data_IF_496729774472
#
_entry.id   IF_496729774472
#
_cell.length_a   1.000
_cell.length_b   1.000
_cell.length_c   1.000
_cell.angle_alpha   90.00
_cell.angle_beta   90.00
_cell.angle_gamma   90.00
#
_symmetry.space_group_name_H-M   'P 1'
#
loop_
_entity.id
_entity.type
_entity.pdbx_description
1 polymer ?
#
# COMPACT_ATOMS: atom_id res chain seq x y z
N UNK A 1 -7.79 5.40 -2.89
CA UNK A 1 -6.13 4.85 -3.09
C UNK A 1 -6.68 3.65 -4.55
N UNK A 2 -8.13 3.44 -5.04
CA UNK A 2 -8.51 2.65 -6.28
C UNK A 2 -7.67 2.85 -7.37
N UNK A 3 -7.59 3.98 -7.68
CA UNK A 3 -7.02 4.60 -9.04
C UNK A 3 -5.65 4.47 -9.20
N UNK A 4 -4.75 3.99 -8.15
CA UNK A 4 -3.17 3.48 -8.20
C UNK A 4 -3.37 2.12 -8.07
N UNK A 5 -4.63 1.32 -7.72
CA UNK A 5 -4.73 -0.15 -7.69
C UNK A 5 -3.72 -0.95 -9.03
N UNK A 6 -3.40 -0.41 -10.26
CA UNK A 6 -3.57 -1.50 -11.20
C UNK A 6 -4.85 -1.38 -11.97
N UNK A 7 -5.75 -1.03 -11.47
CA UNK A 7 -7.09 -1.46 -12.66
C UNK A 7 -7.52 -0.01 -13.18
N UNK A 8 -7.45 1.12 -12.67
CA UNK A 8 -7.34 2.45 -13.85
C UNK A 8 -6.52 3.13 -14.32
N UNK A 9 -5.30 2.56 -13.73
CA UNK A 9 -4.21 3.54 -14.75
C UNK A 9 -2.91 1.89 -14.34
N UNK A 10 -2.73 2.10 -15.35
CA UNK A 10 -1.26 0.66 -15.55
C UNK A 10 0.19 1.41 -14.42
N UNK A 11 0.97 0.58 -14.09
CA UNK A 11 1.88 1.02 -13.02
C UNK A 11 2.67 1.70 -14.13
N UNK A 12 3.00 1.69 -15.17
CA UNK A 12 3.70 2.60 -16.14
C UNK A 12 3.35 3.70 -16.43
N UNK A 13 1.73 3.71 -16.58
CA UNK A 13 1.15 5.22 -16.92
C UNK A 13 1.27 5.94 -15.50
N UNK A 14 1.58 5.64 -14.43
CA UNK A 14 2.20 6.46 -13.60
C UNK A 14 3.22 7.59 -13.22
N UNK A 15 3.61 8.98 -13.02
CA UNK A 15 4.23 9.41 -12.45
C UNK A 15 5.17 9.04 -11.47
N UNK A 16 6.62 8.34 -11.72
CA UNK A 16 7.64 8.30 -11.09
C UNK A 16 7.70 8.58 -9.53
N UNK A 17 7.63 9.95 -9.18
CA UNK A 17 8.27 9.78 -7.75
C UNK A 17 7.57 10.03 -6.74
N UNK A 18 5.95 9.58 -6.67
CA UNK A 18 5.00 9.50 -5.65
C UNK A 18 4.55 8.91 -6.13
N UNK A 19 3.84 8.47 -7.32
CA UNK A 19 2.47 7.98 -7.94
C UNK A 19 3.35 6.53 -7.70
N UNK A 20 4.13 6.24 -8.44
CA UNK A 20 4.86 4.86 -8.48
C UNK A 20 5.24 4.31 -7.83
N UNK A 21 5.59 5.24 -6.83
CA UNK A 21 7.13 4.93 -5.89
C UNK A 21 6.35 5.66 -4.47
N UNK A 22 5.84 5.63 -3.33
CA UNK A 22 5.41 4.43 -2.87
C UNK A 22 4.19 4.04 -2.93
N UNK A 23 3.48 4.99 -3.58
CA UNK A 23 1.57 5.16 -3.60
C UNK A 23 1.63 3.47 -4.01
N UNK A 24 1.48 2.90 -5.10
CA UNK A 24 1.56 1.90 -5.58
C UNK A 24 1.65 0.64 -5.34
N UNK A 25 2.77 0.41 -4.19
CA UNK A 25 3.41 -0.91 -3.59
C UNK A 25 2.64 -0.42 -1.84
N UNK A 26 1.93 0.70 -1.85
CA UNK A 26 1.45 0.73 -0.41
C UNK A 26 0.03 0.01 -0.53
N UNK A 27 -0.79 0.47 -1.80
CA UNK A 27 -2.07 0.37 -1.94
C UNK A 27 -2.27 -0.93 -2.03
N UNK A 28 -2.84 -1.50 -1.00
CA UNK A 28 -3.05 -3.00 -0.72
C UNK A 28 -4.10 -3.41 -1.98
N UNK A 29 -5.28 -2.91 -2.64
CA UNK A 29 -5.78 -3.03 -4.12
C UNK A 29 -4.63 -3.70 -4.91
N UNK A 30 -3.52 -3.00 -5.22
CA UNK A 30 -2.71 -3.70 -6.26
C UNK A 30 -2.27 -4.71 -6.18
N UNK A 31 -2.14 -5.77 -5.06
CA UNK A 31 -1.86 -6.84 -4.45
C UNK A 31 -3.66 -7.84 -4.63
N UNK A 32 -4.11 -7.39 -3.90
CA UNK A 32 -5.96 -8.13 -4.49
C UNK A 32 -5.97 -8.28 -5.78
N UNK A 33 -5.96 -7.48 -6.78
CA UNK A 33 -6.04 -7.60 -8.11
C UNK A 33 -5.20 -8.19 -8.58
N UNK A 34 -3.72 -8.36 -8.08
CA UNK A 34 -2.94 -9.38 -8.76
C UNK A 34 -3.37 -10.39 -8.34
N UNK A 35 -3.22 -11.10 -6.82
CA UNK A 35 -4.01 -12.26 -6.52
C UNK A 35 -5.61 -12.61 -7.38
N UNK A 36 -6.48 -11.80 -7.67
CA UNK A 36 -7.64 -12.39 -8.25
C UNK A 36 -7.23 -12.23 -9.94
N UNK A 37 -6.46 -11.73 -10.32
CA UNK A 37 -5.95 -11.84 -11.80
C UNK A 37 -4.87 -13.55 -12.02
N UNK A 38 -4.42 -13.34 -10.96
CA UNK A 38 -3.56 -15.13 -11.08
C UNK A 38 -4.39 -16.01 -10.69
N UNK A 39 -5.45 -15.80 -10.27
CA UNK A 39 -6.40 -16.71 -10.08
C UNK A 39 -7.21 -16.86 -10.74
N UNK A 40 -7.82 -16.48 -11.63
CA UNK A 40 -8.93 -16.37 -12.34
C UNK A 40 -7.85 -16.43 -13.99
N UNK A 41 -7.09 -15.96 -14.26
CA UNK A 41 -6.70 -16.07 -15.72
C UNK A 41 -5.79 -17.35 -16.20
N UNK A 42 -5.18 -17.72 -15.46
CA UNK A 42 -4.34 -19.51 -16.01
C UNK A 42 -5.62 -20.05 -16.36
N UNK A 43 -5.59 -20.67 -17.63
CA UNK A 43 -6.34 -21.82 -18.17
C UNK A 43 -7.41 -21.32 -18.88
N UNK A 44 -7.51 -20.14 -18.66
CA UNK A 44 -8.70 -19.37 -19.91
C UNK A 44 -7.86 -19.25 -21.33
N UNK A 45 -8.60 -19.38 -22.23
CA UNK A 45 -8.42 -19.00 -23.89
C UNK A 45 -9.13 -18.17 -24.31
N UNK A 46 -8.80 -16.62 -24.77
CA UNK A 46 -9.31 -15.93 -25.37
C UNK A 46 -9.07 -15.48 -26.98
N UNK A 47 -10.37 -15.48 -27.74
CA UNK A 47 -10.23 -14.88 -29.00
C UNK A 47 -9.42 -13.51 -28.83
N UNK A 48 -8.07 -13.86 -29.85
CA UNK A 48 -7.45 -12.75 -29.74
C UNK A 48 -7.89 -11.59 -31.25
N UNK A 49 -8.52 -10.63 -30.75
CA UNK A 49 -9.25 -9.57 -31.40
C UNK A 49 -8.23 -8.49 -32.29
N UNK A 50 -7.00 -8.46 -32.09
CA UNK A 50 -5.92 -7.92 -32.72
C UNK A 50 -5.11 -8.52 -33.56
N UNK A 51 -4.57 -10.14 -33.76
CA UNK A 51 -3.81 -10.87 -34.53
C UNK A 51 -5.31 -10.96 -35.52
N UNK A 52 -4.71 -10.47 -36.54
CA UNK A 52 -5.10 -10.99 -37.84
C UNK A 52 -5.16 -13.08 -38.50
N UNK A 53 -6.37 -13.23 -38.45
CA UNK A 53 -5.84 -14.99 -38.61
C UNK A 53 -7.18 -15.41 -37.52
N UNK A 54 -7.33 -14.99 -36.37
CA UNK A 54 -8.35 -15.50 -35.42
C UNK A 54 -7.34 -16.21 -34.52
N UNK A 55 -6.36 -15.75 -33.97
CA UNK A 55 -5.48 -16.65 -33.11
C UNK A 55 -5.94 -16.64 -31.60
N UNK A 56 -5.81 -17.48 -31.16
CA UNK A 56 -6.03 -17.60 -29.40
C UNK A 56 -5.20 -16.97 -28.30
N UNK A 57 -5.26 -15.80 -27.85
CA UNK A 57 -4.60 -15.43 -26.50
C UNK A 57 -4.85 -16.29 -25.09
N UNK A 58 -3.96 -16.83 -25.07
CA UNK A 58 -4.28 -17.26 -23.88
C UNK A 58 -4.23 -16.25 -22.21
N UNK A 59 -4.75 -16.73 -21.19
CA UNK A 59 -4.89 -15.34 -20.04
C UNK A 59 -3.90 -14.79 -19.03
N UNK A 60 -3.14 -15.68 -19.31
CA UNK A 60 -1.70 -15.46 -19.01
C UNK A 60 -0.64 -13.93 -19.70
N UNK A 61 -1.08 -14.11 -21.24
CA UNK A 61 -0.48 -13.25 -22.04
C UNK A 61 -1.21 -12.42 -21.59
N UNK A 62 -2.43 -12.38 -22.00
CA UNK A 62 -3.39 -10.93 -21.00
C UNK A 62 -2.66 -10.03 -20.07
N UNK A 63 -2.60 -11.00 -19.00
CA UNK A 63 -1.92 -10.37 -17.31
C UNK A 63 -0.83 -9.81 -17.88
N UNK A 64 0.34 -10.09 -18.41
CA UNK A 64 1.91 -9.68 -18.72
C UNK A 64 1.65 -8.77 -19.46
N UNK A 65 1.21 -8.67 -20.57
CA UNK A 65 0.73 -7.53 -21.84
C UNK A 65 -0.01 -6.54 -21.48
N UNK A 66 -1.12 -7.12 -21.13
CA UNK A 66 -2.30 -5.70 -20.77
C UNK A 66 -2.31 -5.38 -19.47
N UNK A 67 -2.55 -6.08 -18.84
CA UNK A 67 -2.47 -5.77 -17.25
C UNK A 67 -1.03 -5.20 -16.46
N UNK A 68 0.20 -5.89 -16.92
CA UNK A 68 0.90 -5.68 -16.46
C UNK A 68 1.20 -6.39 -15.17
N UNK A 69 0.78 -7.36 -15.18
CA UNK A 69 0.84 -8.11 -14.04
C UNK A 69 2.64 -8.96 -13.51
N UNK A 70 3.33 -8.44 -12.46
CA UNK A 70 3.84 -9.48 -12.27
C UNK A 70 4.37 -11.12 -12.02
N UNK A 71 4.65 -11.18 -13.21
CA UNK A 71 4.45 -12.96 -12.72
C UNK A 71 5.73 -13.56 -12.31
N UNK A 72 6.57 -12.69 -11.64
CA UNK A 72 7.95 -13.11 -10.90
C UNK A 72 7.15 -13.79 -9.95
N UNK A 73 6.33 -13.87 -9.02
CA UNK A 73 6.26 -14.42 -8.36
C UNK A 73 4.66 -15.07 -7.92
N UNK A 74 4.09 -15.60 -7.06
CA UNK A 74 2.60 -16.93 -7.22
C UNK A 74 1.55 -15.85 -6.90
N UNK A 75 0.17 -16.26 -6.78
CA UNK A 75 -0.74 -15.78 -6.25
C UNK A 75 -0.80 -16.14 -4.64
N UNK A 76 -0.06 -16.70 -3.96
CA UNK A 76 -0.01 -16.82 -2.54
C UNK A 76 0.90 -15.95 -1.67
N UNK A 77 1.99 -15.27 -2.84
CA UNK A 77 2.57 -14.12 -2.42
C UNK A 77 2.03 -13.15 -2.46
N UNK A 78 0.99 -12.89 -3.25
CA UNK A 78 0.05 -11.54 -2.90
C UNK A 78 -0.76 -11.79 -2.07
N UNK A 79 -1.16 -12.76 -1.90
CA UNK A 79 -2.05 -13.26 -0.40
C UNK A 79 -1.29 -13.00 0.93
N UNK A 80 0.08 -13.34 1.28
CA UNK A 80 1.10 -13.15 1.99
C UNK A 80 0.97 -11.71 2.49
N UNK A 81 1.37 -11.20 1.54
CA UNK A 81 1.58 -9.57 1.82
C UNK A 81 0.63 -8.72 1.85
N UNK A 82 -0.78 -9.11 1.19
CA UNK A 82 -2.15 -8.44 2.04
C UNK A 82 -2.34 -9.11 3.17
N UNK A 83 -2.35 -10.15 3.82
CA UNK A 83 -1.89 -10.17 5.42
C UNK A 83 -1.15 -9.22 5.88
N UNK A 84 0.28 -9.65 5.44
CA UNK A 84 1.03 -8.81 6.02
C UNK A 84 0.67 -7.08 6.53
N UNK A 85 0.23 -6.84 5.61
CA UNK A 85 -0.69 -5.35 5.02
C UNK A 85 -1.33 -5.10 6.25
N UNK A 86 -2.59 -5.96 6.63
CA UNK A 86 -3.48 -5.97 7.61
C UNK A 86 -2.89 -6.01 9.08
N UNK A 87 -1.65 -6.82 9.36
CA UNK A 87 -1.06 -7.06 10.64
C UNK A 87 -0.21 -5.33 10.66
N UNK A 88 0.51 -5.49 9.65
CA UNK A 88 1.67 -3.77 9.26
C UNK A 88 0.22 -2.86 10.04
N UNK A 89 -0.60 -2.31 9.55
CA UNK A 89 -1.34 -1.41 9.59
C UNK A 89 -2.20 -1.36 10.99
N UNK A 90 -2.33 -2.91 11.69
CA UNK A 90 -2.88 -3.12 13.33
C UNK A 90 -1.89 -1.87 14.13
N UNK A 91 -0.47 -2.54 13.80
CA UNK A 91 0.61 -2.13 14.54
C UNK A 91 0.52 -0.89 14.52
N UNK A 92 1.06 -0.45 13.45
CA UNK A 92 1.16 1.16 13.51
C UNK A 92 -0.14 1.93 13.97
N UNK A 93 -1.47 1.48 13.92
CA UNK A 93 -2.84 1.76 14.77
C UNK A 93 -2.52 1.70 16.46
N UNK A 94 -1.94 0.70 16.75
CA UNK A 94 -1.52 0.14 17.88
C UNK A 94 -0.68 1.41 18.87
N UNK A 95 0.61 1.75 17.80
CA UNK A 95 1.76 2.50 18.14
C UNK A 95 1.40 4.04 18.06
N UNK A 96 0.35 4.55 17.02
CA UNK A 96 -0.36 5.82 17.45
C UNK A 96 -0.90 5.80 18.38
N UNK A 97 -1.30 5.32 18.48
CA UNK A 97 -2.41 5.28 19.81
C UNK A 97 -1.43 4.87 21.14
N UNK A 98 -0.36 4.45 20.90
CA UNK A 98 0.47 4.37 22.67
C UNK A 98 1.31 5.97 22.62
N UNK A 99 1.93 6.06 21.21
CA UNK A 99 2.13 7.31 21.23
C UNK A 99 1.37 8.33 21.91
N UNK A 100 -0.04 8.57 21.57
CA UNK A 100 -0.41 9.80 22.23
C UNK A 100 -0.23 10.26 23.54
N UNK A 101 -0.84 9.10 24.27
CA UNK A 101 -0.59 9.15 25.68
C UNK A 101 1.03 9.86 25.84
N UNK A 102 2.31 8.80 25.33
CA UNK A 102 3.07 9.62 25.87
C UNK A 102 3.75 11.07 25.12
N UNK A 103 3.08 11.25 24.18
CA UNK A 103 3.17 12.83 23.67
C UNK A 103 2.54 13.71 24.76
N UNK A 104 1.62 13.37 25.21
CA UNK A 104 0.70 14.50 26.19
C UNK A 104 1.34 14.26 27.62
N UNK A 105 2.19 12.98 27.73
CA UNK A 105 2.55 13.19 29.28
C UNK A 105 3.85 14.22 29.07
N UNK A 106 4.80 14.01 28.05
CA UNK A 106 5.68 14.87 27.58
C UNK A 106 5.36 16.28 27.67
N UNK A 107 4.77 16.57 27.20
CA UNK A 107 4.15 18.21 26.97
C UNK A 107 3.61 18.50 28.37
N UNK A 108 2.96 17.87 29.05
CA UNK A 108 2.98 17.92 30.73
C UNK A 108 3.96 18.20 31.84
N UNK A 109 4.79 17.52 31.76
CA UNK A 109 6.01 17.39 31.70
C UNK A 109 6.75 18.34 31.93
N UNK A 110 7.14 18.88 30.50
CA UNK A 110 7.44 19.93 29.55
C UNK A 110 6.71 21.38 30.28
N UNK A 111 5.49 21.15 30.65
CA UNK A 111 4.55 22.32 31.28
C UNK A 111 5.27 22.34 32.83
N UNK A 112 5.13 21.66 33.12
CA UNK A 112 4.90 21.72 34.90
C UNK A 112 6.69 22.42 35.12
N UNK A 113 8.18 21.72 34.53
CA UNK A 113 9.13 22.08 34.50
C UNK A 113 8.88 24.14 34.14
N UNK A 114 8.56 23.94 33.51
CA UNK A 114 8.43 25.63 32.98
C UNK A 114 7.74 26.59 33.99
N UNK A 115 6.75 26.05 34.49
CA UNK A 115 6.06 26.83 35.73
C UNK A 115 6.85 27.27 37.18
N UNK A 116 7.52 25.64 37.28
CA UNK A 116 8.18 25.78 38.43
C UNK A 116 9.33 26.51 38.10
N UNK A 117 9.76 26.65 36.91
CA UNK A 117 11.39 27.55 36.61
C UNK A 117 10.85 29.11 36.86
N UNK A 118 9.28 29.40 36.63
CA UNK A 118 8.59 30.83 36.57
C UNK A 118 8.59 30.78 38.08
N UNK A 119 7.75 29.86 38.48
CA UNK A 119 7.51 30.38 40.43
C UNK A 119 8.80 30.55 41.28
N UNK A 120 10.06 30.19 41.07
CA UNK A 120 11.21 30.40 42.06
C UNK A 120 12.13 31.15 41.62
N UNK A 121 11.86 32.00 40.14
CA UNK A 121 12.25 33.04 40.37
C UNK A 121 11.54 34.22 40.36
N UNK A 122 9.84 34.33 40.78
CA UNK A 122 9.14 34.61 41.51
C UNK A 122 9.07 35.20 43.17
N UNK A 123 9.75 34.09 43.77
CA UNK A 123 9.38 34.06 44.91
C UNK A 123 10.72 34.63 45.27
N UNK A 124 11.88 35.00 44.75
CA UNK A 124 13.39 35.50 45.36
C UNK A 124 13.65 36.65 45.39
N UNK A 125 12.01 37.76 45.10
CA UNK A 125 12.50 39.30 45.18
C UNK A 125 11.99 39.71 46.49
#
# INVERSE_FOLDING_TARGET
MMLNGGFFRLPNDLPKPVWRYPMYYVAFHKYANQGFYKNEFPGLSFPNIQATGGATVSGSEILRNFWQVEMRYSKWVDLAVLCGMVVLYRLLFLAIEKLKPMIAGLRFRSTMRSVQVAEQGSGSQ
#
